data_IF_085495820912
#
_entry.id   IF_085495820912
#
_cell.length_a   1.000
_cell.length_b   1.000
_cell.length_c   1.000
_cell.angle_alpha   90.00
_cell.angle_beta   90.00
_cell.angle_gamma   90.00
#
_symmetry.space_group_name_H-M   'P 1'
#
loop_
_entity.id
_entity.type
_entity.pdbx_description
1 polymer ?
#
# COMPACT_ATOMS: atom_id res chain seq x y z
N UNK A 1 -11.09 -5.57 -7.23
CA UNK A 1 -10.85 -7.02 -7.46
C UNK A 1 -11.41 -7.57 -6.66
N UNK A 2 -11.98 -8.91 -6.39
CA UNK A 2 -12.68 -10.11 -5.23
C UNK A 2 -12.07 -10.66 -5.17
N UNK A 3 -11.30 -10.85 -3.37
CA UNK A 3 -9.72 -11.26 -2.95
C UNK A 3 -8.37 -11.47 -3.44
N UNK A 4 -8.51 -10.17 -4.53
CA UNK A 4 -7.61 -10.00 -5.77
C UNK A 4 -6.24 -11.62 -5.64
N UNK A 5 -5.39 -11.52 -4.66
CA UNK A 5 -4.48 -12.03 -4.40
C UNK A 5 -4.63 -13.66 -3.79
N UNK A 6 -5.44 -14.43 -3.48
CA UNK A 6 -6.54 -15.26 -3.56
C UNK A 6 -6.73 -15.69 -4.84
N UNK A 7 -7.55 -14.83 -5.60
CA UNK A 7 -8.40 -15.25 -6.90
C UNK A 7 -6.66 -15.52 -8.05
N UNK A 8 -5.82 -14.43 -7.92
CA UNK A 8 -4.94 -14.89 -8.88
C UNK A 8 -4.14 -16.64 -8.46
N UNK A 9 -3.75 -16.37 -7.25
CA UNK A 9 -3.54 -18.43 -6.97
C UNK A 9 -4.47 -19.01 -7.31
N UNK A 10 -5.97 -18.79 -7.49
CA UNK A 10 -6.90 -19.92 -7.63
C UNK A 10 -6.94 -20.03 -9.42
N UNK A 11 -7.00 -18.96 -9.72
CA UNK A 11 -6.30 -19.09 -11.56
C UNK A 11 -5.20 -19.79 -11.71
N UNK A 12 -4.10 -19.91 -10.89
CA UNK A 12 -3.27 -21.04 -11.16
C UNK A 12 -3.23 -22.09 -10.76
N UNK A 13 -4.16 -22.27 -9.75
CA UNK A 13 -4.58 -23.67 -8.75
C UNK A 13 -6.36 -23.55 -9.01
N UNK A 14 -6.51 -24.01 -9.68
CA UNK A 14 -8.28 -24.31 -9.76
C UNK A 14 -9.05 -25.46 -9.24
N UNK A 15 -7.80 -26.71 -8.95
CA UNK A 15 -8.30 -27.36 -8.03
C UNK A 15 -8.27 -26.97 -6.36
N UNK A 16 -7.98 -25.91 -5.96
CA UNK A 16 -8.09 -25.15 -4.53
C UNK A 16 -9.38 -24.50 -4.74
N UNK A 17 -10.30 -24.29 -5.59
CA UNK A 17 -11.49 -23.41 -5.88
C UNK A 17 -12.15 -23.85 -4.57
N UNK A 18 -13.50 -23.51 -4.04
CA UNK A 18 -14.19 -23.89 -3.38
C UNK A 18 -13.78 -23.71 -1.53
N UNK A 19 -12.28 -24.40 -1.30
CA UNK A 19 -11.44 -24.42 -0.24
C UNK A 19 -11.27 -22.90 0.66
N UNK A 20 -10.74 -22.88 1.99
CA UNK A 20 -10.43 -22.15 2.28
C UNK A 20 -8.58 -21.84 2.25
N UNK A 21 -8.52 -20.53 1.64
CA UNK A 21 -7.17 -20.82 1.15
C UNK A 21 -7.13 -19.07 1.66
N UNK A 22 -6.00 -18.99 2.10
CA UNK A 22 -5.22 -17.94 2.59
C UNK A 22 -3.68 -17.32 1.87
N UNK A 23 -3.68 -16.11 1.53
CA UNK A 23 -2.34 -15.64 0.92
C UNK A 23 -1.70 -15.24 1.87
N UNK A 24 -0.34 -14.58 2.60
CA UNK A 24 0.59 -14.64 2.96
C UNK A 24 1.39 -15.05 4.16
N UNK A 25 2.24 -14.85 4.86
CA UNK A 25 3.18 -15.43 5.14
C UNK A 25 2.81 -16.07 6.44
N UNK A 26 3.33 -17.13 6.62
CA UNK A 26 2.95 -18.51 7.31
C UNK A 26 3.60 -18.99 8.38
N UNK A 27 4.68 -18.23 8.55
CA UNK A 27 5.88 -17.90 10.04
C UNK A 27 5.20 -17.11 11.14
N UNK A 28 5.80 -17.41 12.10
CA UNK A 28 5.07 -16.69 13.67
C UNK A 28 4.84 -15.36 13.88
N UNK A 29 5.38 -14.52 12.68
CA UNK A 29 5.76 -13.16 12.62
C UNK A 29 4.29 -12.69 11.25
N UNK A 30 3.83 -13.92 10.69
CA UNK A 30 2.74 -14.11 9.57
C UNK A 30 2.04 -13.03 9.68
N UNK A 31 1.21 -12.64 8.31
CA UNK A 31 -0.13 -11.77 8.45
C UNK A 31 -0.57 -11.92 7.23
N UNK A 32 -1.69 -12.30 7.36
CA UNK A 32 -3.21 -12.27 6.31
C UNK A 32 -3.10 -11.32 5.13
N UNK A 33 -2.12 -11.99 4.35
CA UNK A 33 -2.58 -10.81 2.78
C UNK A 33 -3.95 -10.72 2.33
N UNK A 34 -4.53 -12.07 2.39
CA UNK A 34 -5.85 -12.22 1.62
C UNK A 34 -6.39 -13.27 2.23
N UNK A 35 -7.95 -13.53 2.16
CA UNK A 35 -8.56 -14.49 2.62
C UNK A 35 -9.61 -15.29 1.58
N UNK A 36 -9.58 -16.30 1.04
CA UNK A 36 -10.87 -16.33 0.60
C UNK A 36 -12.61 -16.76 1.12
N UNK A 37 -13.49 -16.57 0.54
CA UNK A 37 -14.78 -16.17 1.21
C UNK A 37 -14.77 -17.22 1.83
N UNK A 38 -14.88 -18.79 1.83
CA UNK A 38 -14.15 -20.15 2.33
C UNK A 38 -13.85 -19.45 3.35
N UNK A 39 -12.59 -18.96 3.44
CA UNK A 39 -11.76 -18.78 4.93
C UNK A 39 -12.70 -17.58 5.56
N UNK A 40 -12.98 -16.77 4.98
CA UNK A 40 -13.87 -15.33 5.57
C UNK A 40 -14.60 -16.04 6.54
N UNK A 41 -15.32 -17.39 6.47
CA UNK A 41 -16.59 -17.67 6.81
C UNK A 41 -16.68 -18.35 8.10
N UNK A 42 -14.99 -18.18 8.44
CA UNK A 42 -14.37 -18.84 9.83
C UNK A 42 -14.03 -17.36 10.61
N UNK A 43 -14.44 -16.15 10.17
CA UNK A 43 -13.62 -14.78 10.35
C UNK A 43 -12.36 -14.73 10.02
N UNK A 44 -11.89 -15.66 9.34
CA UNK A 44 -10.35 -14.91 8.70
C UNK A 44 -10.37 -13.78 8.00
N UNK A 45 -9.74 -12.74 8.20
CA UNK A 45 -9.55 -11.40 7.15
C UNK A 45 -8.23 -10.70 7.10
N UNK A 46 -7.88 -10.21 5.60
CA UNK A 46 -6.56 -9.42 5.99
C UNK A 46 -5.86 -8.45 7.36
N UNK A 47 -4.61 -8.61 7.13
CA UNK A 47 -4.02 -8.03 8.34
C UNK A 47 -4.10 -8.46 9.55
N UNK A 48 -5.30 -10.26 9.93
CA UNK A 48 -4.62 -10.79 10.88
C UNK A 48 -3.91 -11.75 10.88
N UNK A 49 -2.81 -12.19 12.68
CA UNK A 49 -1.98 -12.44 12.05
C UNK A 49 -2.10 -13.96 12.35
N UNK A 50 -1.26 -15.13 11.03
CA UNK A 50 -1.08 -16.25 10.58
C UNK A 50 -1.70 -17.41 11.73
N UNK A 51 -1.22 -17.03 12.58
CA UNK A 51 -1.67 -18.36 13.76
C UNK A 51 -2.61 -17.71 14.10
N UNK A 52 -3.16 -16.60 14.48
CA UNK A 52 -4.76 -16.43 14.85
C UNK A 52 -5.63 -16.95 13.74
N UNK A 53 -5.11 -16.96 12.08
CA UNK A 53 -6.23 -17.22 10.92
C UNK A 53 -6.02 -19.00 10.88
N UNK A 54 -4.91 -19.70 11.69
CA UNK A 54 -4.91 -21.07 11.93
C UNK A 54 -5.76 -21.98 13.31
N UNK A 55 -5.75 -21.05 13.86
CA UNK A 55 -6.56 -21.50 14.72
C UNK A 55 -8.08 -21.65 14.46
N UNK A 56 -8.52 -20.06 13.84
CA UNK A 56 -10.30 -20.00 12.95
C UNK A 56 -10.17 -21.11 12.31
N UNK A 57 -9.16 -21.34 11.20
CA UNK A 57 -9.54 -21.96 10.16
C UNK A 57 -8.57 -23.24 10.54
N UNK A 58 -8.69 -24.15 10.80
CA UNK A 58 -7.43 -25.19 10.70
C UNK A 58 -6.82 -25.61 9.30
N UNK A 59 -8.22 -26.04 9.24
CA UNK A 59 -8.39 -26.64 7.35
C UNK A 59 -7.49 -25.79 6.32
N UNK A 60 -7.37 -24.11 6.18
CA UNK A 60 -7.27 -23.24 5.77
C UNK A 60 -5.47 -24.02 5.11
N UNK A 61 -6.06 -23.83 3.70
CA UNK A 61 -4.15 -23.27 2.70
C UNK A 61 -3.81 -22.23 2.66
N UNK A 62 -2.67 -22.41 3.49
CA UNK A 62 -1.61 -21.13 3.20
C UNK A 62 -0.90 -21.24 1.98
N UNK A 63 -0.89 -20.14 0.97
CA UNK A 63 -0.22 -20.10 0.14
C UNK A 63 1.31 -18.84 0.50
N UNK A 64 2.32 -19.04 0.17
CA UNK A 64 3.27 -17.67 -0.05
C UNK A 64 3.15 -16.89 -0.94
N UNK A 65 2.90 -15.69 -1.08
CA UNK A 65 2.63 -14.62 -2.14
C UNK A 65 3.28 -14.62 -2.88
N UNK A 66 3.03 -14.59 -4.45
CA UNK A 66 3.50 -13.94 -5.41
C UNK A 66 3.64 -13.10 -6.08
N UNK A 67 4.18 -11.92 -5.70
CA UNK A 67 4.37 -10.29 -5.66
C UNK A 67 4.38 -9.58 -7.32
N UNK A 68 5.46 -11.01 -7.75
CA UNK A 68 5.86 -10.01 -9.28
C UNK A 68 4.24 -10.56 -10.38
N UNK A 69 3.78 -11.95 -9.81
CA UNK A 69 3.03 -12.27 -10.48
C UNK A 69 1.42 -11.34 -10.32
N UNK A 70 0.93 -10.78 -9.35
CA UNK A 70 0.21 -9.72 -8.54
C UNK A 70 0.31 -8.23 -9.29
N UNK A 71 1.43 -7.94 -9.58
CA UNK A 71 1.89 -6.87 -10.53
C UNK A 71 1.54 -6.78 -11.91
N UNK A 72 1.63 -8.09 -12.34
CA UNK A 72 1.71 -8.55 -14.04
C UNK A 72 0.30 -8.66 -14.08
N UNK A 73 -0.83 -9.38 -13.26
CA UNK A 73 -2.27 -9.53 -13.46
C UNK A 73 -2.47 -7.90 -12.94
N UNK A 74 -2.12 -7.41 -12.10
CA UNK A 74 -2.71 -5.48 -12.00
C UNK A 74 -2.55 -5.32 -13.03
N UNK A 75 -1.60 -5.21 -13.96
CA UNK A 75 -1.01 -4.40 -15.23
C UNK A 75 -2.00 -4.45 -16.23
N UNK A 76 -2.38 -6.30 -16.34
CA UNK A 76 -3.69 -6.51 -17.50
C UNK A 76 -5.13 -6.07 -16.91
N UNK A 77 -5.42 -5.95 -15.53
CA UNK A 77 -6.52 -5.12 -14.74
C UNK A 77 -6.85 -4.03 -15.50
N UNK A 78 -5.23 -3.26 -15.45
CA UNK A 78 -5.41 -1.97 -15.33
C UNK A 78 -5.75 -1.32 -16.67
N UNK A 79 -4.97 -1.77 -18.05
CA UNK A 79 -4.99 -2.58 -19.33
C UNK A 79 -6.27 -1.94 -19.53
N UNK A 80 -7.14 -2.84 -19.20
CA UNK A 80 -9.02 -3.11 -19.58
C UNK A 80 -9.39 -2.25 -19.33
N UNK A 81 -8.82 -1.52 -18.04
CA UNK A 81 -9.96 -0.23 -17.63
C UNK A 81 -9.16 1.43 -18.35
N UNK A 82 -8.24 1.20 -18.63
CA UNK A 82 -7.63 2.29 -19.72
C UNK A 82 -8.53 2.00 -21.20
N UNK A 83 -8.83 1.12 -21.75
CA UNK A 83 -9.47 0.75 -22.67
C UNK A 83 -10.79 1.77 -22.79
N UNK A 84 -11.54 2.07 -21.20
CA UNK A 84 -12.56 2.58 -21.09
C UNK A 84 -12.70 4.01 -20.92
N UNK A 85 -11.75 4.67 -20.20
CA UNK A 85 -11.38 6.23 -19.91
C UNK A 85 -9.92 5.90 -19.71
N UNK A 86 -8.96 7.43 -19.70
CA UNK A 86 -7.66 7.52 -19.42
C UNK A 86 -7.69 8.18 -18.24
N UNK A 87 -9.40 8.53 -17.60
CA UNK A 87 -8.86 9.24 -16.51
C UNK A 87 -9.23 7.44 -15.11
N UNK A 88 -8.04 6.55 -15.25
CA UNK A 88 -7.91 6.14 -13.91
C UNK A 88 -7.36 6.14 -13.05
N UNK A 89 -7.73 6.52 -11.82
CA UNK A 89 -6.68 6.56 -10.48
C UNK A 89 -6.51 5.13 -9.82
N UNK A 90 -5.15 4.61 -9.53
CA UNK A 90 -4.69 3.21 -8.80
C UNK A 90 -5.05 3.83 -7.64
N UNK A 91 -5.58 3.18 -6.98
CA UNK A 91 -5.41 2.99 -5.34
C UNK A 91 -4.66 1.95 -4.37
N UNK A 92 -4.57 0.56 -5.18
CA UNK A 92 -3.72 -0.34 -4.79
C UNK A 92 -3.29 -1.44 -6.97
N UNK A 93 -3.08 -2.43 -6.68
CA UNK A 93 -2.94 -3.14 -7.45
C UNK A 93 -4.66 -3.89 -7.56
N UNK A 94 -5.41 -3.57 -7.01
CA UNK A 94 -6.73 -3.96 -7.32
C UNK A 94 -7.65 -3.31 -7.01
N UNK A 95 -7.63 -2.24 -6.74
CA UNK A 95 -8.64 -0.82 -6.64
C UNK A 95 -8.21 0.39 -7.44
N UNK A 96 -9.32 0.85 -8.19
CA UNK A 96 -8.91 2.21 -8.89
C UNK A 96 -10.36 2.69 -9.15
N UNK A 97 -10.51 4.02 -9.21
CA UNK A 97 -11.30 4.86 -9.71
C UNK A 97 -11.40 5.07 -11.17
N UNK A 98 -12.29 5.53 -11.90
CA UNK A 98 -12.42 5.66 -13.14
C UNK A 98 -13.57 6.87 -13.26
N UNK A 99 -13.36 8.02 -14.02
CA UNK A 99 -14.07 8.71 -14.10
C UNK A 99 -14.34 8.46 -16.00
N UNK A 100 -15.74 8.20 -16.13
CA UNK A 100 -16.21 7.62 -16.63
C UNK A 100 -17.45 8.08 -17.83
N UNK A 101 -17.48 9.88 -17.35
CA UNK A 101 -18.13 10.71 -17.67
C UNK A 101 -18.08 11.03 -19.39
N UNK A 102 -17.05 11.16 -19.56
CA UNK A 102 -16.23 11.35 -20.78
C UNK A 102 -16.85 9.96 -22.19
N UNK A 103 -16.85 8.81 -21.33
CA UNK A 103 -16.79 7.59 -22.26
C UNK A 103 -18.55 7.19 -22.74
N UNK A 104 -19.35 7.86 -21.73
CA UNK A 104 -21.01 7.77 -21.63
C UNK A 104 -21.69 7.80 -22.50
N UNK A 105 -21.69 8.65 -23.51
CA UNK A 105 -21.83 8.76 -24.92
C UNK A 105 -21.70 7.42 -26.26
N UNK A 106 -20.63 6.97 -26.05
CA UNK A 106 -20.18 5.52 -27.18
C UNK A 106 -20.21 4.46 -26.31
N UNK A 107 -19.92 4.36 -24.48
CA UNK A 107 -20.50 2.64 -23.97
C UNK A 107 -21.41 2.37 -23.35
N UNK A 108 -22.72 3.40 -23.20
CA UNK A 108 -23.42 3.54 -22.43
C UNK A 108 -23.19 4.30 -21.04
N UNK A 109 -24.47 4.06 -19.89
CA UNK A 109 -24.18 4.73 -19.06
C UNK A 109 -23.28 3.97 -17.53
N UNK A 110 -22.96 4.35 -16.37
CA UNK A 110 -21.76 4.00 -15.73
C UNK A 110 -22.01 2.85 -15.44
N UNK A 111 -23.09 1.94 -15.23
CA UNK A 111 -24.27 0.86 -15.08
C UNK A 111 -23.58 -0.22 -15.99
N UNK A 112 -23.72 0.62 -17.04
CA UNK A 112 -23.37 -0.28 -18.70
C UNK A 112 -22.51 -0.75 -18.83
N UNK A 113 -21.04 0.51 -18.57
CA UNK A 113 -19.57 0.61 -18.71
C UNK A 113 -19.61 -0.40 -17.54
N UNK A 114 -19.62 -0.32 -16.15
CA UNK A 114 -19.45 -1.49 -14.93
C UNK A 114 -19.88 -2.95 -15.34
N UNK A 115 -20.76 -3.43 -16.17
CA UNK A 115 -20.89 -4.50 -16.15
C UNK A 115 -19.70 -5.05 -17.43
N UNK A 116 -19.55 -4.12 -18.18
CA UNK A 116 -18.79 -4.81 -19.29
C UNK A 116 -17.26 -4.79 -19.00
N UNK A 117 -16.84 -4.05 -18.20
CA UNK A 117 -15.56 -4.23 -17.28
C UNK A 117 -15.58 -5.33 -17.00
N UNK A 118 -16.39 -5.86 -15.77
CA UNK A 118 -16.12 -6.71 -15.39
C UNK A 118 -16.57 -8.09 -16.29
N UNK A 119 -17.20 -8.17 -17.17
CA UNK A 119 -17.18 -8.89 -18.05
C UNK A 119 -15.61 -9.10 -18.70
N UNK A 120 -14.79 -8.42 -19.46
CA UNK A 120 -14.11 -8.23 -19.93
C UNK A 120 -12.83 -8.79 -18.62
N UNK A 121 -13.05 -8.02 -17.48
CA UNK A 121 -12.03 -8.65 -16.59
C UNK A 121 -12.29 -10.26 -16.30
N UNK A 122 -13.20 -10.85 -16.39
CA UNK A 122 -13.52 -12.33 -16.62
C UNK A 122 -12.99 -13.42 -17.45
N UNK A 123 -13.45 -12.42 -18.59
CA UNK A 123 -13.08 -13.28 -19.79
C UNK A 123 -11.77 -13.06 -20.36
N UNK A 124 -11.18 -11.93 -19.94
CA UNK A 124 -9.83 -11.75 -20.97
C UNK A 124 -8.86 -12.14 -19.76
N UNK A 125 -8.72 -11.64 -18.33
CA UNK A 125 -7.86 -11.66 -17.30
C UNK A 125 -8.58 -13.34 -16.09
N UNK A 126 -9.69 -13.54 -16.09
CA UNK A 126 -10.41 -14.64 -15.71
C UNK A 126 -10.49 -14.32 -13.85
N UNK A 127 -10.97 -13.09 -13.70
CA UNK A 127 -11.04 -12.94 -12.51
C UNK A 127 -12.74 -11.84 -12.26
N UNK A 128 -12.68 -11.75 -11.06
CA UNK A 128 -14.19 -11.16 -10.40
C UNK A 128 -14.03 -10.15 -9.72
N UNK A 129 -14.77 -9.00 -10.33
CA UNK A 129 -14.28 -7.92 -9.83
C UNK A 129 -15.80 -7.27 -9.30
N UNK A 130 -15.91 -6.37 -8.37
CA UNK A 130 -17.03 -5.57 -7.71
C UNK A 130 -17.35 -4.03 -8.45
N UNK A 131 -18.08 -3.71 -8.92
CA UNK A 131 -18.42 -1.97 -8.93
C UNK A 131 -19.12 -1.44 -8.32
N UNK A 132 -18.91 -0.25 -7.72
CA UNK A 132 -20.38 0.79 -7.39
C UNK A 132 -19.88 1.84 -8.71
N UNK A 133 -20.89 2.35 -8.69
CA UNK A 133 -21.26 3.56 -9.62
C UNK A 133 -21.99 4.69 -8.80
N UNK A 134 -21.47 5.81 -8.95
CA UNK A 134 -21.36 6.89 -7.67
C UNK A 134 -21.14 8.35 -8.68
N UNK A 135 -21.72 9.37 -8.32
CA UNK A 135 -21.11 11.07 -8.44
C UNK A 135 -20.27 11.59 -8.04
N UNK A 136 -19.55 10.53 -6.55
CA UNK A 136 -18.02 10.71 -6.04
C UNK A 136 -17.27 9.62 -5.67
N UNK A 137 -16.22 9.84 -5.46
CA UNK A 137 -15.78 8.69 -5.41
C UNK A 137 -15.79 8.15 -3.97
N UNK A 138 -15.84 8.69 -3.22
CA UNK A 138 -16.22 7.96 -2.05
C UNK A 138 -17.28 6.85 -1.63
N UNK A 139 -18.62 7.89 -2.52
CA UNK A 139 -19.82 6.98 -2.75
C UNK A 139 -19.57 5.49 -3.61
N UNK A 140 -19.31 5.61 -4.39
CA UNK A 140 -18.89 4.68 -5.07
C UNK A 140 -17.68 3.54 -4.53
N UNK A 141 -16.84 3.81 -3.75
CA UNK A 141 -15.89 3.02 -3.03
C UNK A 141 -17.09 2.34 -1.95
N UNK A 142 -17.54 2.70 -1.62
CA UNK A 142 -18.94 2.31 -0.39
C UNK A 142 -19.63 1.66 -1.35
N UNK A 143 -20.08 1.86 -2.46
CA UNK A 143 -21.30 0.97 -3.65
C UNK A 143 -20.33 -0.39 -3.74
N UNK A 144 -19.04 -0.17 -4.02
CA UNK A 144 -18.41 -1.54 -4.69
C UNK A 144 -18.07 -2.36 -3.75
N UNK A 145 -18.02 -1.68 -2.47
CA UNK A 145 -17.91 -2.75 -0.92
C UNK A 145 -19.31 -3.65 -0.69
N UNK A 146 -20.20 -2.60 -1.30
CA UNK A 146 -21.58 -3.42 -0.57
C UNK A 146 -22.52 -4.45 -2.34
N UNK A 147 -21.63 -4.04 -3.15
CA UNK A 147 -21.66 -5.11 -4.50
C UNK A 147 -20.97 -6.76 -4.11
N UNK A 148 -20.07 -6.95 -3.56
CA UNK A 148 -18.98 -7.97 -2.88
C UNK A 148 -19.76 -9.03 -2.51
N UNK A 149 -19.71 -10.70 -2.89
CA UNK A 149 -20.28 -11.47 -1.99
C UNK A 149 -20.06 -10.93 -0.68
N UNK A 150 -21.07 -12.06 -0.17
CA UNK A 150 -20.82 -11.89 1.69
C UNK A 150 -20.68 -13.45 2.48
N UNK A 151 -19.63 -13.36 2.98
CA UNK A 151 -19.28 -14.53 3.73
C UNK A 151 -20.18 -14.90 5.12
N UNK A 152 -21.03 -15.28 5.15
CA UNK A 152 -21.62 -15.86 6.75
C UNK A 152 -20.80 -17.21 7.73
N UNK A 153 -21.54 -17.64 8.97
CA UNK A 153 -20.59 -18.62 9.05
C UNK A 153 -21.35 -19.64 8.33
N UNK A 154 -22.46 -19.61 7.61
CA UNK A 154 -23.09 -21.02 6.88
C UNK A 154 -22.99 -21.01 5.53
N UNK A 155 -22.72 -20.18 4.41
CA UNK A 155 -22.74 -19.89 3.25
C UNK A 155 -21.48 -18.82 2.81
N UNK A 156 -21.65 -18.65 2.01
CA UNK A 156 -21.17 -17.58 0.38
C UNK A 156 -22.11 -17.03 0.17
N UNK A 157 -22.89 -16.27 -0.12
CA UNK A 157 -23.82 -15.98 -1.09
C UNK A 157 -23.06 -14.76 -2.10
N UNK A 158 -23.04 -14.99 -3.25
CA UNK A 158 -23.06 -13.96 -4.44
C UNK A 158 -22.97 -12.82 -4.17
N UNK A 159 -22.61 -11.86 -4.52
CA UNK A 159 -22.70 -10.73 -4.71
C UNK A 159 -23.82 -10.00 -5.37
N UNK A 160 -23.70 -8.81 -5.82
CA UNK A 160 -24.54 -8.09 -6.90
C UNK A 160 -23.73 -7.80 -7.99
N UNK A 161 -22.43 -7.74 -7.93
CA UNK A 161 -20.99 -7.56 -8.79
C UNK A 161 -21.10 -6.06 -9.51
N UNK A 162 -22.38 -4.92 -9.34
CA UNK A 162 -22.39 -3.95 -9.79
C UNK A 162 -23.73 -3.55 -8.63
N UNK A 163 -23.52 -1.96 -8.16
CA UNK A 163 -24.39 -1.64 -7.78
C UNK A 163 -24.21 0.00 -7.58
N UNK A 164 -25.37 0.45 -7.92
CA UNK A 164 -25.06 2.13 -8.29
C UNK A 164 -25.53 2.49 -7.48
N UNK A 165 -25.98 3.64 -7.20
CA UNK A 165 -26.48 4.94 -6.34
C UNK A 165 -26.60 6.19 -7.06
N UNK A 166 -27.76 6.42 -7.05
CA UNK A 166 -28.34 7.86 -7.97
C UNK A 166 -27.87 8.63 -7.21
N UNK A 167 -27.71 9.51 -8.61
CA UNK A 167 -27.68 11.43 -7.77
C UNK A 167 -29.05 11.61 -6.73
N UNK A 168 -28.60 12.14 -5.76
CA UNK A 168 -29.25 12.81 -4.83
C UNK A 168 -29.60 11.39 -3.75
N UNK A 169 -29.25 10.63 -3.68
CA UNK A 169 -29.27 9.58 -3.25
C UNK A 169 -28.14 8.83 -2.37
N UNK A 170 -27.04 10.22 -2.75
CA UNK A 170 -25.77 9.64 -1.91
C UNK A 170 -26.05 9.49 -0.24
N UNK A 171 -26.65 10.68 0.16
CA UNK A 171 -26.55 11.07 1.97
C UNK A 171 -28.10 9.65 2.64
N UNK A 172 -28.85 9.60 1.79
CA UNK A 172 -29.71 8.27 2.02
C UNK A 172 -28.96 6.93 2.15
N UNK A 173 -28.42 6.56 1.34
CA UNK A 173 -27.31 5.39 1.61
C UNK A 173 -26.08 5.59 2.52
N UNK A 174 -25.64 6.70 2.67
CA UNK A 174 -24.43 6.24 3.42
C UNK A 174 -24.66 6.53 5.19
N UNK A 175 -26.16 6.98 5.01
CA UNK A 175 -26.54 7.69 6.57
C UNK A 175 -27.31 6.14 7.58
N UNK A 176 -27.09 4.95 6.72
CA UNK A 176 -27.43 3.69 7.08
C UNK A 176 -26.31 3.21 7.30
N UNK A 177 -24.86 3.05 7.45
CA UNK A 177 -23.50 2.89 7.55
C UNK A 177 -23.35 3.58 9.08
N UNK A 178 -22.38 2.20 9.62
CA UNK A 178 -21.63 2.98 10.60
C UNK A 178 -20.51 3.40 10.79
N UNK A 179 -20.45 4.32 11.36
CA UNK A 179 -19.04 5.76 11.06
C UNK A 179 -17.57 5.45 10.72
N UNK A 180 -17.58 3.90 10.75
CA UNK A 180 -16.64 3.36 10.21
C UNK A 180 -16.18 2.80 8.98
N UNK A 181 -17.45 3.21 8.03
CA UNK A 181 -17.48 2.91 6.82
C UNK A 181 -16.79 4.49 6.48
N UNK A 182 -16.62 5.14 7.06
CA UNK A 182 -16.25 7.00 6.50
C UNK A 182 -15.29 6.73 6.19
N UNK A 183 -14.42 7.24 5.15
CA UNK A 183 -12.91 6.65 4.75
C UNK A 183 -12.03 7.76 5.37
N UNK A 184 -10.92 7.78 6.44
CA UNK A 184 -10.32 7.94 7.14
C UNK A 184 -10.60 7.76 8.72
N UNK A 185 -11.70 6.79 8.93
CA UNK A 185 -11.87 6.39 10.12
C UNK A 185 -11.14 5.09 10.65
N UNK A 186 -10.38 4.92 10.73
CA UNK A 186 -9.41 4.05 11.58
C UNK A 186 -9.77 3.51 13.05
N UNK A 187 -9.21 2.38 13.60
CA UNK A 187 -9.53 2.04 15.13
C UNK A 187 -9.12 3.59 16.14
N UNK A 188 -8.48 4.21 16.46
CA UNK A 188 -8.04 5.00 17.08
C UNK A 188 -8.93 6.55 16.39
N UNK A 189 -9.57 6.87 15.23
CA UNK A 189 -10.59 8.14 15.17
C UNK A 189 -12.28 7.43 15.62
N UNK A 190 -12.18 6.08 15.69
CA UNK A 190 -13.24 5.35 15.57
C UNK A 190 -13.40 5.26 17.43
N UNK A 191 -12.39 5.10 17.92
CA UNK A 191 -12.32 5.14 19.83
C UNK A 191 -13.05 6.38 19.55
N UNK A 192 -12.49 7.89 19.34
CA UNK A 192 -12.60 9.24 20.22
C UNK A 192 -14.24 9.39 19.49
N UNK A 193 -14.80 8.95 18.27
CA UNK A 193 -15.83 9.26 18.47
C UNK A 193 -16.99 8.51 18.90
N UNK A 194 -16.19 7.52 19.06
CA UNK A 194 -17.48 6.50 20.47
C UNK A 194 -17.19 7.18 21.55
N UNK A 195 -15.96 7.50 21.85
CA UNK A 195 -16.48 8.59 23.32
C UNK A 195 -17.08 9.74 23.48
N UNK A 196 -17.88 10.04 22.08
CA UNK A 196 -18.80 11.03 21.83
C UNK A 196 -19.82 10.47 21.44
N UNK A 197 -19.97 9.91 21.63
CA UNK A 197 -21.13 8.49 21.31
C UNK A 197 -21.93 8.35 20.00
N UNK A 198 -20.93 9.01 18.76
CA UNK A 198 -20.96 8.67 17.41
C UNK A 198 -20.68 7.45 17.65
N UNK A 199 -21.90 6.76 16.18
CA UNK A 199 -21.89 5.39 15.91
C UNK A 199 -22.36 5.07 14.54
N UNK A 200 -22.81 6.21 13.89
CA UNK A 200 -23.49 6.33 12.58
C UNK A 200 -22.75 7.10 12.04
N UNK A 201 -23.28 7.32 10.46
CA UNK A 201 -22.96 8.21 9.75
C UNK A 201 -23.86 9.72 9.46
N UNK A 202 -25.33 9.02 9.68
CA UNK A 202 -25.96 10.15 10.16
C UNK A 202 -25.91 11.10 11.59
N UNK A 203 -25.32 10.40 12.60
CA UNK A 203 -24.80 11.27 14.32
C UNK A 203 -23.61 11.92 13.95
N UNK A 204 -22.98 11.76 12.65
CA UNK A 204 -21.47 12.33 12.75
C UNK A 204 -22.21 13.44 11.70
N UNK A 205 -23.23 13.23 10.59
CA UNK A 205 -23.60 14.48 9.78
C UNK A 205 -24.33 15.67 10.12
N UNK A 206 -24.77 15.38 11.78
CA UNK A 206 -25.65 16.06 12.74
C UNK A 206 -24.87 16.93 13.49
N UNK A 207 -23.12 16.40 14.23
CA UNK A 207 -23.06 17.38 15.22
C UNK A 207 -22.47 18.34 14.68
N UNK A 208 -22.50 19.46 15.55
CA UNK A 208 -21.74 20.15 16.05
C UNK A 208 -20.01 20.37 15.12
N UNK A 209 -19.77 20.79 14.09
CA UNK A 209 -18.44 20.36 13.76
C UNK A 209 -17.47 20.86 14.31
N UNK A 210 -17.60 22.17 15.29
CA UNK A 210 -16.51 22.74 16.58
C UNK A 210 -16.32 21.70 16.95
N UNK A 211 -17.01 20.66 18.17
CA UNK A 211 -17.34 19.78 18.78
C UNK A 211 -16.10 18.82 18.02
N UNK A 212 -16.92 18.08 16.69
CA UNK A 212 -15.49 17.60 15.76
C UNK A 212 -13.87 17.85 15.60
N UNK A 213 -14.02 19.29 15.51
CA UNK A 213 -12.19 19.75 15.24
C UNK A 213 -11.66 19.86 16.48
N UNK A 214 -12.45 20.10 18.03
CA UNK A 214 -11.58 19.71 19.05
C UNK A 214 -11.12 18.60 19.22
N UNK A 215 -12.34 17.11 18.86
CA UNK A 215 -11.48 16.05 19.01
C UNK A 215 -10.53 15.44 17.98
N UNK A 216 -10.78 16.04 16.66
CA UNK A 216 -10.09 14.98 15.59
C UNK A 216 -8.88 16.45 15.14
N UNK A 217 -8.88 17.27 15.18
CA UNK A 217 -8.21 18.36 14.22
C UNK A 217 -8.89 18.87 13.14
N UNK A 218 -8.98 20.51 13.05
CA UNK A 218 -9.58 20.90 12.01
C UNK A 218 -9.91 20.40 10.79
N UNK A 219 -8.52 19.94 9.75
CA UNK A 219 -8.57 19.37 8.65
C UNK A 219 -9.36 18.33 8.44
N UNK A 220 -9.23 17.02 9.68
CA UNK A 220 -9.52 15.75 9.96
C UNK A 220 -11.03 15.87 10.04
N UNK A 221 -11.40 16.52 10.76
CA UNK A 221 -13.20 17.14 11.25
C UNK A 221 -14.15 17.35 9.98
N UNK A 222 -13.50 18.48 9.64
CA UNK A 222 -13.72 19.07 8.34
C UNK A 222 -14.18 18.01 7.31
N UNK A 223 -13.45 17.34 7.06
CA UNK A 223 -12.90 16.28 5.92
C UNK A 223 -14.17 15.10 6.18
N UNK A 224 -13.95 14.50 7.65
CA UNK A 224 -15.38 13.79 7.56
C UNK A 224 -16.44 14.07 7.98
N UNK A 225 -17.06 15.29 8.81
CA UNK A 225 -17.94 15.64 8.64
C UNK A 225 -18.71 15.82 7.07
N UNK A 226 -17.68 16.52 5.55
CA UNK A 226 -18.41 16.78 4.37
C UNK A 226 -18.67 15.29 3.76
N UNK A 227 -17.37 14.08 4.11
CA UNK A 227 -18.01 13.21 3.63
C UNK A 227 -19.45 12.32 4.17
N UNK A 228 -19.74 12.24 5.59
CA UNK A 228 -20.90 11.99 6.20
C UNK A 228 -22.26 13.14 5.60
N UNK A 229 -21.90 14.21 5.59
CA UNK A 229 -22.88 14.73 4.52
C UNK A 229 -22.93 14.54 3.30
N UNK A 230 -21.93 13.57 2.18
CA UNK A 230 -22.46 13.09 0.86
C UNK A 230 -21.57 13.72 0.04
N UNK A 231 -20.93 14.73 0.51
CA UNK A 231 -19.78 16.22 -0.18
C UNK A 231 -18.44 15.10 -0.28
N UNK A 232 -18.01 15.13 -1.21
CA UNK A 232 -16.91 14.65 -1.89
C UNK A 232 -16.46 14.92 -3.45
N UNK A 233 -15.98 16.28 -3.39
CA UNK A 233 -15.65 17.04 -4.95
C UNK A 233 -14.08 16.37 -5.08
N UNK A 234 -13.71 15.11 -4.89
CA UNK A 234 -11.93 15.09 -5.24
C UNK A 234 -12.27 14.38 -6.80
N UNK A 235 -11.62 15.15 -7.68
CA UNK A 235 -11.43 14.14 -8.89
C UNK A 235 -10.79 13.33 -9.14
N UNK A 236 -11.36 12.11 -9.78
CA UNK A 236 -10.16 11.42 -10.28
C UNK A 236 -8.52 11.75 -10.75
N UNK A 237 -7.94 11.66 -10.46
CA UNK A 237 -6.31 11.76 -10.19
C UNK A 237 -5.44 10.83 -11.03
N UNK A 238 -5.42 10.44 -12.56
CA UNK A 238 -4.48 9.55 -12.64
C UNK A 238 -3.66 9.24 -12.49
N UNK A 239 -2.72 10.45 -12.56
CA UNK A 239 -1.20 10.77 -12.25
C UNK A 239 -0.89 11.34 -10.87
N UNK A 240 -0.84 10.45 -9.95
CA UNK A 240 -0.41 11.12 -8.32
C UNK A 240 1.19 11.56 -8.30
N UNK A 241 1.75 12.12 -8.20
CA UNK A 241 3.52 11.72 -7.79
C UNK A 241 2.96 10.69 -6.29
N UNK A 242 4.53 10.51 -6.10
CA UNK A 242 4.67 9.37 -5.05
C UNK A 242 5.60 10.61 -3.89
N UNK A 243 4.53 10.78 -3.18
CA UNK A 243 5.09 11.45 -1.87
C UNK A 243 5.83 10.81 -0.75
N UNK A 244 6.19 9.70 -0.95
CA UNK A 244 7.08 8.78 -0.52
C UNK A 244 7.38 7.21 -1.14
N UNK A 245 8.72 7.24 -1.14
CA UNK A 245 9.06 5.83 -1.56
C UNK A 245 9.85 5.19 -0.37
N UNK A 246 9.66 4.12 -0.03
CA UNK A 246 10.46 3.43 1.21
C UNK A 246 10.10 1.55 0.99
N UNK A 247 10.72 1.28 1.68
CA UNK A 247 10.89 -0.28 2.49
C UNK A 247 10.76 -0.90 3.98
N UNK A 248 10.09 -1.21 4.68
CA UNK A 248 10.13 -2.05 5.78
C UNK A 248 9.90 -3.43 5.91
N UNK A 249 10.82 -3.90 6.77
CA UNK A 249 10.84 -5.78 7.09
C UNK A 249 11.11 -5.85 8.44
N UNK A 250 9.93 -6.66 8.65
CA UNK A 250 9.38 -7.53 9.83
C UNK A 250 10.69 -8.93 10.14
N UNK A 251 11.50 -8.66 11.10
CA UNK A 251 12.45 -10.00 10.90
C UNK A 251 11.61 -11.28 11.31
N UNK A 252 11.73 -12.35 10.93
CA UNK A 252 11.31 -13.58 12.23
C UNK A 252 11.94 -13.42 13.70
N UNK A 253 13.04 -13.17 13.54
CA UNK A 253 13.44 -12.86 14.84
C UNK A 253 13.96 -11.91 15.26
N UNK A 254 13.73 -11.31 16.33
CA UNK A 254 14.84 -9.98 17.03
C UNK A 254 16.04 -9.65 16.90
N UNK A 255 16.51 -8.42 16.33
CA UNK A 255 17.95 -8.10 16.50
C UNK A 255 18.38 -7.82 17.45
N UNK A 256 19.03 -8.02 18.17
CA UNK A 256 19.92 -7.41 19.79
C UNK A 256 20.80 -6.41 19.21
N UNK A 257 21.74 -6.55 18.03
CA UNK A 257 22.90 -5.91 17.52
C UNK A 257 22.74 -4.74 16.55
N UNK A 258 23.59 -3.62 16.91
CA UNK A 258 23.37 -2.93 15.97
C UNK A 258 23.76 -3.20 14.46
N UNK A 259 25.03 -3.90 14.40
CA UNK A 259 25.22 -4.30 12.96
C UNK A 259 24.89 -4.89 11.89
N UNK A 260 24.45 -5.81 12.42
CA UNK A 260 22.92 -6.25 12.42
C UNK A 260 21.64 -5.59 11.64
N UNK A 261 21.45 -4.46 12.30
CA UNK A 261 20.54 -3.35 12.22
C UNK A 261 20.96 -2.55 11.01
N UNK A 262 22.48 -2.26 10.79
CA UNK A 262 22.89 -1.81 9.74
C UNK A 262 23.09 -2.69 8.33
N UNK A 263 23.93 -3.86 8.51
CA UNK A 263 23.51 -4.54 7.09
C UNK A 263 22.13 -4.68 6.34
N UNK A 264 20.77 -4.27 7.08
CA UNK A 264 19.47 -4.38 6.78
C UNK A 264 19.20 -3.35 6.01
N UNK A 265 19.62 -2.13 6.78
CA UNK A 265 19.96 -0.65 6.22
C UNK A 265 20.48 -0.88 4.72
N UNK A 266 21.46 -1.27 4.83
CA UNK A 266 22.18 -0.78 3.73
C UNK A 266 21.81 -1.55 2.14
N UNK A 267 21.01 -2.67 2.56
CA UNK A 267 20.53 -3.40 2.28
C UNK A 267 18.96 -2.82 1.17
N UNK A 268 18.25 -1.85 2.19
CA UNK A 268 17.18 -1.37 1.67
C UNK A 268 17.85 0.05 1.58
N UNK A 269 18.42 1.01 2.04
CA UNK A 269 18.84 1.96 1.48
C UNK A 269 19.36 1.85 -0.45
N UNK A 270 20.18 0.48 -0.83
CA UNK A 270 20.11 0.36 -1.94
C UNK A 270 19.11 -0.16 -3.19
N UNK A 271 17.77 -0.81 -1.99
CA UNK A 271 16.65 -1.06 -2.87
C UNK A 271 15.67 0.02 -2.70
N UNK A 272 16.07 0.95 -1.91
CA UNK A 272 14.85 2.53 -2.15
C UNK A 272 15.76 3.33 -3.21
N UNK A 273 16.81 3.41 -3.05
CA UNK A 273 17.25 4.65 -3.93
C UNK A 273 17.48 4.20 -5.19
N UNK A 274 17.55 2.86 -5.14
CA UNK A 274 17.20 2.20 -6.82
C UNK A 274 15.64 2.67 -7.37
N UNK A 275 14.60 1.90 -6.45
CA UNK A 275 13.15 2.65 -6.96
C UNK A 275 13.08 3.95 -7.21
N UNK A 276 13.83 4.88 -6.82
CA UNK A 276 13.69 6.06 -6.51
C UNK A 276 14.42 6.82 -7.88
N UNK A 277 15.15 6.15 -8.26
CA UNK A 277 15.91 6.58 -10.24
C UNK A 277 15.05 6.07 -10.83
N UNK A 278 14.49 4.66 -10.89
CA UNK A 278 13.69 4.59 -12.01
C UNK A 278 12.36 5.19 -11.89
N UNK A 279 11.77 5.69 -10.64
CA UNK A 279 10.72 6.98 -11.07
C UNK A 279 11.18 7.92 -11.57
N UNK A 280 12.45 8.41 -11.92
CA UNK A 280 13.12 9.57 -12.07
C UNK A 280 13.11 10.46 -10.98
N UNK A 281 13.30 10.25 -9.51
CA UNK A 281 12.90 11.11 -8.04
C UNK A 281 14.26 11.03 -7.48
N UNK A 282 14.40 12.08 -6.83
CA UNK A 282 15.60 12.33 -6.25
C UNK A 282 15.45 12.80 -5.01
N UNK A 283 15.17 12.03 -3.77
CA UNK A 283 14.89 12.76 -2.64
C UNK A 283 16.06 13.68 -1.55
N UNK A 284 15.39 14.68 -0.80
CA UNK A 284 16.27 15.25 -0.12
C UNK A 284 16.09 14.75 1.82
N UNK A 285 14.52 14.29 1.26
CA UNK A 285 14.72 13.76 3.53
C UNK A 285 14.88 11.80 3.22
N UNK A 286 15.48 11.78 4.28
CA UNK A 286 15.83 9.73 4.45
C UNK A 286 15.06 9.96 5.80
N UNK A 287 14.43 9.16 5.82
CA UNK A 287 13.42 8.75 7.21
C UNK A 287 13.95 7.22 7.65
N UNK A 288 14.46 6.82 8.85
CA UNK A 288 14.43 5.58 9.70
C UNK A 288 13.31 5.35 10.43
N UNK A 289 13.10 4.49 10.52
CA UNK A 289 11.58 4.00 11.19
C UNK A 289 12.34 2.37 11.97
N UNK A 290 12.29 1.94 13.26
CA UNK A 290 12.18 1.17 14.04
C UNK A 290 11.65 1.03 14.97
N UNK A 291 11.30 -0.67 15.16
CA UNK A 291 9.99 -0.78 16.20
C UNK A 291 10.61 -2.16 16.95
N UNK A 292 10.85 -2.07 18.05
CA UNK A 292 10.95 -2.57 19.19
C UNK A 292 9.99 -3.99 19.53
N UNK A 293 10.28 -5.36 20.02
CA UNK A 293 9.70 -6.14 20.38
C UNK A 293 8.45 -5.98 21.31
N UNK A 294 8.23 -4.96 21.73
CA UNK A 294 7.65 -4.52 22.21
C UNK A 294 6.50 -3.39 21.75
N UNK A 295 6.51 -3.59 20.54
CA UNK A 295 5.84 -3.00 19.45
C UNK A 295 5.77 -1.24 19.84
N UNK A 296 6.53 -0.96 20.54
CA UNK A 296 7.04 0.71 20.44
C UNK A 296 7.91 1.28 19.59
N UNK A 297 7.40 1.95 18.53
CA UNK A 297 8.30 2.55 17.47
C UNK A 297 8.74 3.91 17.92
N UNK A 298 10.22 4.09 16.84
CA UNK A 298 10.73 5.14 16.57
C UNK A 298 11.04 5.65 15.62
N UNK A 299 10.83 6.47 14.92
CA UNK A 299 11.18 7.21 13.50
C UNK A 299 11.97 8.64 13.71
N UNK A 300 13.06 8.57 13.23
CA UNK A 300 14.24 9.60 12.65
C UNK A 300 14.34 10.02 11.38
N UNK A 301 14.28 11.22 10.87
CA UNK A 301 14.59 11.96 9.45
C UNK A 301 15.81 12.70 9.49
N UNK A 302 16.87 12.41 8.38
CA UNK A 302 17.48 13.42 8.21
C UNK A 302 17.68 13.82 7.21
N UNK A 303 17.58 15.68 7.08
CA UNK A 303 17.78 16.08 5.21
C UNK A 303 18.43 16.96 4.82
N UNK A 304 18.81 16.67 3.62
CA UNK A 304 19.92 16.73 2.68
C UNK A 304 19.72 18.30 2.14
N UNK A 305 20.47 19.34 2.08
CA UNK A 305 20.35 20.76 1.36
C UNK A 305 20.35 20.43 -0.33
N UNK A 306 20.59 18.84 -0.73
CA UNK A 306 20.86 18.53 -2.02
C UNK A 306 20.23 17.39 -2.28
N UNK A 307 19.07 17.08 -3.50
CA UNK A 307 19.04 15.89 -3.50
C UNK A 307 19.70 14.98 -3.26
N UNK A 308 19.91 13.57 -3.34
CA UNK A 308 20.37 12.37 -3.47
C UNK A 308 19.81 11.42 -3.91
N UNK A 309 20.45 10.41 -4.97
CA UNK A 309 20.45 9.25 -5.90
C UNK A 309 21.00 8.34 -5.40
N UNK A 310 22.22 7.91 -4.76
CA UNK A 310 23.06 6.82 -4.33
C UNK A 310 22.91 6.38 -3.35
N UNK A 311 22.85 5.25 -3.14
CA UNK A 311 22.67 4.21 -1.92
C UNK A 311 23.43 4.24 -0.45
N UNK A 312 24.86 4.86 -1.21
CA UNK A 312 25.98 5.23 -0.17
C UNK A 312 25.42 6.49 0.49
N UNK A 313 25.13 8.13 -0.27
CA UNK A 313 24.81 9.31 0.55
C UNK A 313 23.25 8.70 1.05
N UNK A 314 22.50 7.83 0.83
CA UNK A 314 21.25 7.72 1.42
C UNK A 314 21.67 7.01 3.09
N UNK A 315 23.04 6.46 2.99
CA UNK A 315 23.23 5.08 4.23
C UNK A 315 23.78 6.38 4.96
N UNK A 316 24.86 7.40 4.59
CA UNK A 316 25.46 8.22 5.36
C UNK A 316 24.50 9.10 6.24
N UNK A 317 23.24 9.51 5.06
CA UNK A 317 22.87 10.42 6.00
C UNK A 317 21.95 9.51 7.33
N UNK A 318 21.65 8.34 7.00
CA UNK A 318 21.14 7.41 8.14
C UNK A 318 21.61 6.77 8.98
N UNK A 319 22.94 7.08 9.04
CA UNK A 319 24.15 6.40 10.11
C UNK A 319 24.14 7.17 11.43
N UNK A 320 23.80 8.36 11.33
CA UNK A 320 23.72 9.17 12.69
C UNK A 320 22.28 8.94 13.26
N UNK A 321 21.22 8.44 12.85
CA UNK A 321 19.93 8.30 13.32
C UNK A 321 19.80 7.10 13.87
N UNK A 322 20.79 6.39 13.87
CA UNK A 322 21.36 5.03 14.22
C UNK A 322 21.72 4.87 16.05
N UNK A 323 22.72 6.18 15.97
CA UNK A 323 23.51 6.40 17.57
C UNK A 323 22.57 6.49 18.49
N UNK A 324 21.53 6.38 18.64
CA UNK A 324 20.59 6.22 20.45
C UNK A 324 19.79 4.90 19.97
N UNK A 325 19.76 4.02 18.96
CA UNK A 325 18.74 2.91 18.86
C UNK A 325 19.15 1.44 20.55
N UNK A 326 17.96 1.77 20.89
CA UNK A 326 18.26 0.39 21.83
C UNK A 326 18.23 -0.94 21.67
N UNK A 327 19.13 -1.32 20.89
CA UNK A 327 19.26 -2.62 20.46
C UNK A 327 18.77 -4.12 21.30
N UNK A 328 18.67 -3.49 22.49
CA UNK A 328 19.03 -4.41 23.52
C UNK A 328 17.57 -4.84 24.07
N UNK A 329 16.51 -3.94 23.03
CA UNK A 329 14.88 -4.10 23.18
C UNK A 329 14.39 -4.76 22.35
N UNK A 330 15.62 -5.30 21.64
CA UNK A 330 15.14 -6.49 20.57
C UNK A 330 14.44 -5.33 19.45
N UNK A 331 15.13 -5.64 18.36
CA UNK A 331 14.91 -4.97 17.11
C UNK A 331 14.18 -5.59 15.96
N UNK A 332 12.61 -5.88 16.06
CA UNK A 332 11.66 -6.29 15.75
C UNK A 332 11.00 -5.92 14.07
N UNK A 333 11.04 -4.43 13.48
CA UNK A 333 11.28 -4.44 12.22
C UNK A 333 12.37 -3.06 12.26
N UNK A 334 12.87 -3.11 10.71
CA UNK A 334 13.22 -2.11 10.28
C UNK A 334 12.77 -1.20 9.29
N UNK A 335 12.93 0.05 8.65
CA UNK A 335 12.62 0.69 7.66
C UNK A 335 13.16 2.09 7.03
N UNK A 336 13.11 1.97 5.88
CA UNK A 336 13.28 3.14 5.45
C UNK A 336 12.51 3.73 4.52
N UNK A 337 11.91 5.24 4.53
CA UNK A 337 11.55 6.00 3.49
C UNK A 337 12.30 7.07 3.56
N UNK A 338 11.45 7.76 1.63
CA UNK A 338 12.44 8.81 0.96
C UNK A 338 11.10 10.12 0.66
N UNK A 339 11.46 11.41 1.50
CA UNK A 339 10.35 12.33 0.87
C UNK A 339 11.13 13.35 0.21
N UNK A 340 9.99 14.23 -0.07
CA UNK A 340 10.59 15.74 -0.69
C UNK A 340 11.85 15.18 -1.87
N UNK A 341 10.76 15.00 -2.66
CA UNK A 341 11.66 14.74 -4.03
C UNK A 341 12.16 15.90 -5.05
N UNK A 342 13.10 15.98 -6.03
CA UNK A 342 13.17 17.27 -6.82
C UNK A 342 13.25 16.02 -8.05
N UNK A 343 13.20 16.71 -8.99
CA UNK A 343 13.60 16.41 -9.83
C UNK A 343 15.24 16.62 -10.48
N UNK A 344 15.58 15.34 -10.36
CA UNK A 344 17.39 15.53 -10.69
C UNK A 344 17.89 16.07 -11.79
N UNK A 345 18.01 17.57 -11.17
CA UNK A 345 18.61 18.43 -11.99
C UNK A 345 19.90 19.09 -11.20
N UNK A 346 20.85 18.59 -12.06
CA UNK A 346 22.10 19.12 -12.16
C UNK A 346 22.35 20.67 -12.12
N UNK A 347 22.02 21.56 -10.69
CA UNK A 347 21.86 22.79 -10.84
C UNK A 347 23.42 22.92 -10.56
N UNK A 348 24.25 23.08 -11.33
CA UNK A 348 25.67 23.87 -11.59
C UNK A 348 25.55 25.27 -10.27
N UNK A 349 26.00 24.78 -8.88
CA UNK A 349 26.21 25.88 -8.16
C UNK A 349 27.18 27.37 -9.07
N UNK A 350 26.80 28.74 -8.86
CA UNK A 350 28.02 29.32 -9.93
C UNK A 350 28.81 29.83 -8.57
N UNK A 351 28.57 29.37 -7.58
CA UNK A 351 29.26 29.91 -6.43
C UNK A 351 29.59 29.09 -5.51
N UNK A 352 30.33 27.67 -5.37
CA UNK A 352 31.45 27.33 -4.42
C UNK A 352 32.36 27.76 -3.96
N UNK A 353 31.89 28.64 -2.71
CA UNK A 353 33.32 29.16 -1.93
C UNK A 353 33.66 27.78 -1.08
N UNK A 354 34.60 27.15 -1.04
CA UNK A 354 34.95 26.13 -0.50
C UNK A 354 35.03 26.11 1.22
N UNK A 355 34.36 25.59 1.53
CA UNK A 355 34.24 24.62 2.91
C UNK A 355 33.90 23.58 2.94
N UNK A 356 35.42 22.33 3.19
CA UNK A 356 35.36 21.15 3.22
C UNK A 356 34.50 20.80 4.37
N UNK A 357 33.01 20.48 4.26
CA UNK A 357 32.25 19.02 4.93
C UNK A 357 32.50 18.57 3.71
N UNK A 358 32.74 17.37 4.55
CA UNK A 358 32.49 15.92 3.84
C UNK A 358 30.99 15.59 3.59
N UNK A 359 30.79 16.08 2.66
CA UNK A 359 29.08 16.59 2.14
C UNK A 359 28.85 15.33 1.74
N UNK A 360 27.24 15.06 1.96
CA UNK A 360 26.59 13.98 0.95
C UNK A 360 26.18 13.74 -0.43
N UNK A 361 26.54 15.44 -0.53
CA UNK A 361 26.44 15.53 -1.98
C UNK A 361 27.83 15.37 -2.95
N UNK A 362 28.62 15.46 -2.10
CA UNK A 362 30.14 14.80 -2.84
C UNK A 362 30.43 13.32 -3.00
N UNK A 363 29.92 12.53 -2.11
CA UNK A 363 29.34 11.25 -2.24
C UNK A 363 28.85 10.74 -3.17
N UNK A 364 27.30 11.52 -3.35
CA UNK A 364 26.79 11.01 -4.56
C UNK A 364 27.27 11.27 -6.01
N UNK A 365 28.35 12.16 -6.06
CA UNK A 365 28.85 12.36 -7.17
C UNK A 365 29.47 11.08 -7.81
N UNK A 366 30.39 11.22 -6.56
CA UNK A 366 31.42 9.49 -6.28
C UNK A 366 31.18 8.82 -7.14
N UNK A 367 29.51 8.59 -6.22
CA UNK A 367 29.52 6.89 -6.88
C UNK A 367 28.18 7.21 -7.80
N UNK A 368 27.90 7.98 -8.59
CA UNK A 368 27.30 8.38 -9.49
C UNK A 368 27.68 7.09 -10.77
N UNK A 369 28.97 7.34 -11.48
CA UNK A 369 29.45 6.54 -12.19
C UNK A 369 28.93 4.84 -12.24
N UNK A 370 29.38 4.51 -10.66
CA UNK A 370 29.46 2.98 -10.07
C UNK A 370 27.94 2.91 -9.75
N UNK A 371 26.75 3.79 -9.59
CA UNK A 371 25.75 3.56 -9.13
C UNK A 371 24.55 3.13 -10.61
N UNK A 372 24.98 4.25 -11.79
CA UNK A 372 24.37 3.58 -13.19
C UNK A 372 25.50 2.44 -13.94
N UNK A 373 26.41 1.96 -13.17
CA UNK A 373 27.21 0.60 -13.93
C UNK A 373 26.45 -0.43 -13.10
N UNK A 374 25.47 -0.34 -12.05
CA UNK A 374 25.60 -1.55 -11.22
C UNK A 374 24.08 -1.56 -12.17
N UNK A 375 23.13 -0.38 -12.16
CA UNK A 375 22.10 -0.61 -12.19
C UNK A 375 21.77 -1.11 -14.36
N UNK A 376 22.74 -0.83 -14.85
CA UNK A 376 23.12 -1.43 -16.03
C UNK A 376 23.22 -2.94 -16.15
N UNK A 377 24.01 -3.30 -15.20
CA UNK A 377 24.12 -4.82 -15.13
C UNK A 377 23.22 -5.26 -14.75
N UNK A 378 22.15 -5.05 -13.60
CA UNK A 378 21.45 -4.92 -13.14
C UNK A 378 19.74 -5.36 -14.29
N UNK A 379 19.95 -4.52 -15.24
CA UNK A 379 19.00 -4.41 -16.07
C UNK A 379 18.89 -5.74 -17.32
N UNK A 380 20.01 -5.99 -17.64
CA UNK A 380 20.63 -6.77 -18.49
C UNK A 380 20.83 -8.16 -18.22
N UNK A 381 21.17 -8.48 -16.52
CA UNK A 381 21.57 -10.06 -15.70
C UNK A 381 20.39 -10.31 -14.67
N UNK A 382 19.27 -9.38 -14.75
CA UNK A 382 18.53 -9.00 -13.19
C UNK A 382 19.54 -9.18 -12.27
N UNK A 383 18.16 -8.71 -10.90
CA UNK A 383 18.29 -7.89 -9.90
C UNK A 383 19.80 -8.37 -8.85
N UNK A 384 19.52 -9.90 -8.90
CA UNK A 384 20.59 -10.74 -7.77
C UNK A 384 22.55 -10.69 -8.53
N UNK A 385 22.27 -10.23 -9.84
CA UNK A 385 23.81 -10.49 -10.52
C UNK A 385 24.64 -9.75 -9.84
N UNK A 386 24.62 -8.54 -9.43
CA UNK A 386 25.15 -7.61 -8.81
C UNK A 386 25.06 -7.34 -7.18
N UNK A 387 25.73 -7.16 -6.14
CA UNK A 387 25.20 -6.70 -4.79
C UNK A 387 26.35 -6.04 -3.73
N UNK A 388 26.19 -5.47 -2.92
CA UNK A 388 26.71 -5.06 -2.05
C UNK A 388 28.02 -6.42 -0.84
N UNK A 389 29.30 -6.41 -1.07
CA UNK A 389 29.67 -7.62 -0.47
C UNK A 389 29.08 -7.61 1.02
N UNK A 390 28.73 -6.66 1.38
CA UNK A 390 27.94 -6.74 2.73
C UNK A 390 26.51 -7.67 3.28
N UNK A 391 26.03 -7.69 1.86
CA UNK A 391 24.88 -8.04 1.95
C UNK A 391 24.77 -9.52 1.36
N UNK A 392 26.10 -9.93 0.79
CA UNK A 392 26.17 -11.66 0.01
C UNK A 392 26.26 -13.14 1.09
N UNK A 393 25.72 -12.83 2.52
CA UNK A 393 25.39 -13.90 3.58
C UNK A 393 24.22 -13.78 3.49
N UNK A 394 22.98 -12.62 3.36
CA UNK A 394 22.02 -13.13 3.36
C UNK A 394 21.76 -13.54 1.91
N UNK A 395 21.54 -14.92 1.63
CA UNK A 395 20.87 -15.18 0.64
C UNK A 395 19.10 -14.75 0.34
N UNK A 396 19.21 -14.16 -0.64
CA UNK A 396 17.66 -14.11 -1.21
C UNK A 396 17.57 -15.83 -2.18
N UNK A 397 16.83 -15.95 -1.92
CA UNK A 397 16.19 -17.43 -2.49
C UNK A 397 15.78 -16.41 -4.08
N UNK A 398 16.20 -17.38 -5.11
CA UNK A 398 15.22 -17.05 -6.51
C UNK A 398 14.24 -16.93 -6.17
N UNK A 399 13.71 -15.40 -6.44
CA UNK A 399 12.08 -15.40 -6.92
C UNK A 399 10.98 -14.79 -5.29
N UNK A 400 11.77 -14.42 -4.27
CA UNK A 400 11.70 -14.00 -3.47
C UNK A 400 10.73 -12.49 -2.46
N UNK A 401 10.32 -12.14 -3.48
CA UNK A 401 9.20 -11.08 -3.66
C UNK A 401 8.39 -11.96 -2.80
N UNK A 402 8.08 -12.91 -2.18
CA UNK A 402 7.58 -13.56 -1.08
C UNK A 402 6.99 -12.83 0.16
N UNK A 403 5.85 -12.29 0.09
CA UNK A 403 5.52 -11.63 1.40
C UNK A 403 5.74 -12.52 2.67
N UNK A 404 6.15 -11.95 3.98
CA UNK A 404 6.11 -12.38 4.96
C UNK A 404 8.09 -12.76 5.16
N UNK A 405 8.12 -12.67 6.82
CA UNK A 405 9.21 -13.07 7.22
C UNK A 405 10.34 -14.35 6.55
N UNK A 406 11.73 -14.08 6.20
CA UNK A 406 12.10 -15.45 5.93
C UNK A 406 12.11 -16.21 6.81
N UNK A 407 11.76 -17.65 6.20
CA UNK A 407 12.07 -18.59 7.28
C UNK A 407 13.58 -19.52 7.59
#
# INVERSE_FOLDING_TARGET
MDMFYVAVELRERPELRGKPVVVGGDGKRGVVAAASYEARRYGVFSAMPSVRARRLCPDAIFLPGDMDLYVQVSSEVFDIFRDFTPLVEGLSLDEAFLDVTGAQRLLGDGVAIAEEIRKRVLDEVGLVCSVGVATSKFVAKLASKTAKPIADHVSVRPGRGVVQIESGKEREFIHGLNVEALWGVGPATLAKLQSISIKTVAEMAVIDLQILKHLLGDAHATHLHQLANGIDDREVEPNSDSKSIGHEETFSNDIFDVESVRRHLVRMSDLVARRCRDEGLAPRTCTVKIKYSDFMSITRSNTSPTPITSAQAMMQMIEGLLVDVEVARGVRLVGISTRNFAEPEAQLSLFDEGTHSQDVTSLDEVWAPATAAIDDIRERFGDDAIGLASTLHSKRRPGSSKWGPEQ
#
